data_IF_286046967850
#
_entry.id   IF_286046967850
#
_cell.length_a   1.000
_cell.length_b   1.000
_cell.length_c   1.000
_cell.angle_alpha   90.00
_cell.angle_beta   90.00
_cell.angle_gamma   90.00
#
_symmetry.space_group_name_H-M   'P 1'
#
loop_
_entity.id
_entity.type
_entity.pdbx_description
1 polymer ?
#
# COMPACT_ATOMS: atom_id res chain seq x y z
N UNK A 1 14.50 8.82 13.73
CA UNK A 1 13.25 8.84 14.86
C UNK A 1 11.79 8.94 14.07
N UNK A 2 11.02 8.41 14.82
CA UNK A 2 9.51 8.70 14.13
C UNK A 2 8.71 9.41 15.80
N UNK A 3 8.06 10.38 15.17
CA UNK A 3 7.37 10.93 15.83
C UNK A 3 5.82 10.53 15.86
N UNK A 4 5.49 10.40 17.30
CA UNK A 4 4.19 10.23 17.21
C UNK A 4 3.49 11.51 17.12
N UNK A 5 1.57 11.17 16.20
CA UNK A 5 0.66 12.41 15.83
C UNK A 5 0.52 13.68 16.94
N UNK A 6 0.36 13.49 18.19
CA UNK A 6 0.62 14.43 19.09
C UNK A 6 1.92 14.86 19.11
N UNK A 7 2.91 14.48 19.17
CA UNK A 7 4.09 15.38 19.25
C UNK A 7 4.50 15.77 17.85
N UNK A 8 4.25 15.65 16.65
CA UNK A 8 3.98 16.17 15.85
C UNK A 8 2.52 17.68 15.52
N UNK A 9 1.58 17.09 16.37
CA UNK A 9 1.29 18.66 16.75
C UNK A 9 1.56 19.47 16.99
N UNK A 10 2.41 19.33 18.37
CA UNK A 10 3.19 19.67 19.12
C UNK A 10 3.93 20.81 18.37
N UNK A 11 5.30 19.91 17.76
CA UNK A 11 5.95 20.36 16.89
C UNK A 11 5.61 21.86 16.35
N UNK A 12 4.59 21.66 15.57
CA UNK A 12 3.96 22.77 14.65
C UNK A 12 3.12 23.85 15.69
N UNK A 13 2.31 23.33 17.14
CA UNK A 13 2.12 24.61 17.40
C UNK A 13 3.16 25.60 18.23
N UNK A 14 4.35 24.48 18.78
CA UNK A 14 5.38 25.29 19.23
C UNK A 14 5.89 26.59 17.82
N UNK A 15 6.11 26.09 16.53
CA UNK A 15 6.45 26.44 15.75
C UNK A 15 6.23 27.58 15.21
N UNK A 16 4.36 27.93 15.29
CA UNK A 16 3.73 29.16 14.91
C UNK A 16 4.20 30.05 16.30
N UNK A 17 4.31 29.55 17.62
CA UNK A 17 4.14 29.83 18.64
C UNK A 17 5.95 30.92 18.82
N UNK A 18 6.86 30.03 18.52
CA UNK A 18 8.37 30.63 18.18
C UNK A 18 8.02 31.68 17.11
N UNK A 19 7.12 32.39 16.75
CA UNK A 19 7.18 32.98 15.19
C UNK A 19 7.11 34.70 15.89
N UNK A 20 8.16 35.45 16.01
CA UNK A 20 8.36 36.70 16.06
C UNK A 20 8.14 37.90 14.91
N UNK A 21 7.43 38.74 14.86
CA UNK A 21 7.06 39.63 13.82
C UNK A 21 8.54 40.59 13.78
N UNK A 22 9.20 40.34 12.50
CA UNK A 22 9.92 41.20 12.11
C UNK A 22 9.40 42.89 11.76
N UNK A 23 10.35 43.83 11.64
CA UNK A 23 10.31 45.43 11.37
C UNK A 23 9.65 45.46 10.35
N UNK A 24 9.87 44.62 9.21
CA UNK A 24 9.96 44.35 7.69
C UNK A 24 8.67 43.85 7.42
N UNK A 25 7.74 43.30 8.54
CA UNK A 25 6.26 42.79 8.40
C UNK A 25 6.54 41.11 8.27
N UNK A 26 7.59 40.64 7.74
CA UNK A 26 7.94 39.18 8.01
C UNK A 26 7.83 38.78 8.97
N UNK A 27 7.90 37.22 8.95
CA UNK A 27 7.77 36.21 9.93
C UNK A 27 8.91 35.40 10.29
N UNK A 28 10.08 35.30 11.39
CA UNK A 28 10.94 34.58 11.73
C UNK A 28 10.02 34.00 13.07
N UNK A 29 11.27 32.85 12.59
CA UNK A 29 10.80 31.45 13.28
C UNK A 29 12.00 30.90 13.71
N UNK A 30 11.81 30.61 15.25
CA UNK A 30 13.39 30.07 15.85
C UNK A 30 13.52 28.59 15.93
N UNK A 31 14.44 28.11 15.42
CA UNK A 31 14.35 26.37 15.51
C UNK A 31 14.23 26.18 17.06
N UNK A 32 15.49 26.68 17.54
CA UNK A 32 15.90 26.62 19.04
C UNK A 32 14.63 26.85 20.26
N UNK A 33 13.69 27.76 19.73
CA UNK A 33 12.94 28.00 20.67
C UNK A 33 11.73 26.86 20.41
N UNK A 34 11.66 26.43 19.28
CA UNK A 34 10.65 25.18 19.15
C UNK A 34 11.10 23.86 20.10
N UNK A 35 12.64 23.23 19.26
CA UNK A 35 13.45 22.74 20.31
C UNK A 35 13.32 22.36 21.99
N UNK A 36 13.52 23.83 22.37
CA UNK A 36 13.42 23.92 23.69
C UNK A 36 11.91 24.16 24.51
N UNK A 37 10.45 24.13 23.55
CA UNK A 37 9.68 24.30 23.82
C UNK A 37 9.15 22.55 23.86
N UNK A 38 9.69 21.37 22.83
CA UNK A 38 9.47 20.23 23.14
C UNK A 38 10.52 19.95 23.81
N UNK A 39 11.47 19.90 23.95
CA UNK A 39 11.93 19.15 25.34
C UNK A 39 11.27 19.26 26.53
N UNK A 40 11.07 20.45 26.67
CA UNK A 40 10.07 20.86 27.82
C UNK A 40 8.75 20.17 27.96
N UNK A 41 7.98 20.26 27.16
CA UNK A 41 6.97 18.87 26.94
C UNK A 41 7.38 17.29 26.87
N UNK A 42 8.34 16.88 26.38
CA UNK A 42 8.77 15.47 26.27
C UNK A 42 10.22 15.25 26.83
N UNK A 43 10.64 15.32 28.08
CA UNK A 43 11.53 14.91 28.57
C UNK A 43 12.27 14.13 28.61
N UNK A 44 11.53 12.68 28.10
CA UNK A 44 12.49 11.43 28.03
C UNK A 44 12.56 11.28 26.36
N UNK A 45 11.92 12.11 25.46
CA UNK A 45 12.49 11.94 23.92
C UNK A 45 13.98 12.40 23.70
N UNK A 46 14.88 11.66 23.41
CA UNK A 46 15.93 12.25 22.48
C UNK A 46 15.83 13.19 21.56
N UNK A 47 16.18 14.06 21.55
CA UNK A 47 16.23 15.00 20.05
C UNK A 47 17.47 14.69 19.41
N UNK A 48 17.55 14.83 18.24
CA UNK A 48 18.51 15.38 17.27
C UNK A 48 18.17 16.74 16.55
N UNK A 49 19.02 17.70 16.60
CA UNK A 49 18.69 18.93 16.06
C UNK A 49 18.64 18.78 14.11
N UNK A 50 19.52 18.41 14.12
CA UNK A 50 19.34 18.13 12.54
C UNK A 50 17.79 17.01 12.14
N UNK A 51 17.68 16.14 12.83
CA UNK A 51 16.20 15.38 12.63
C UNK A 51 15.18 15.76 13.15
N UNK A 52 14.99 16.57 14.27
CA UNK A 52 14.08 17.46 14.31
C UNK A 52 13.82 18.68 13.28
N UNK A 53 15.04 19.24 13.08
CA UNK A 53 15.08 20.54 12.34
C UNK A 53 14.37 20.34 10.54
N UNK A 54 14.95 18.57 10.02
CA UNK A 54 14.21 18.06 8.91
C UNK A 54 12.61 17.76 9.01
N UNK A 55 12.37 17.42 10.11
CA UNK A 55 11.20 17.34 10.21
C UNK A 55 10.27 17.87 10.62
N UNK A 56 10.53 19.06 11.29
CA UNK A 56 9.86 19.99 11.45
C UNK A 56 9.26 20.97 10.13
N UNK A 57 10.12 21.04 8.84
CA UNK A 57 10.49 21.49 7.70
C UNK A 57 9.93 20.70 6.85
N UNK A 58 9.45 19.42 6.93
CA UNK A 58 8.40 18.58 6.75
C UNK A 58 6.45 18.43 7.27
N UNK A 59 6.48 18.64 8.43
CA UNK A 59 5.61 19.23 8.55
C UNK A 59 4.71 20.56 8.09
N UNK A 60 5.47 21.49 8.54
CA UNK A 60 5.14 22.73 8.01
C UNK A 60 4.63 22.86 6.76
N UNK A 61 5.57 22.56 5.63
CA UNK A 61 5.32 22.34 4.36
C UNK A 61 4.08 21.88 4.08
N UNK A 62 4.08 20.64 4.44
CA UNK A 62 2.30 19.74 4.79
C UNK A 62 1.26 20.75 4.92
N UNK A 63 1.56 21.16 6.44
CA UNK A 63 0.41 22.26 6.67
C UNK A 63 0.08 23.25 5.73
N UNK A 64 0.92 23.63 5.36
CA UNK A 64 1.01 25.33 4.06
C UNK A 64 0.27 24.58 3.13
N UNK A 65 0.72 23.45 2.58
CA UNK A 65 0.31 22.93 1.25
C UNK A 65 -0.76 21.96 0.71
N UNK A 66 -1.43 21.56 2.44
CA UNK A 66 -2.00 20.30 2.20
C UNK A 66 -3.40 21.06 3.56
N UNK A 67 -3.03 21.65 4.37
CA UNK A 67 -3.89 21.95 5.36
C UNK A 67 -4.03 20.54 6.63
N UNK A 68 -2.94 19.44 6.62
CA UNK A 68 -3.24 18.59 7.50
C UNK A 68 -1.87 18.09 8.01
N UNK A 69 -1.53 17.73 9.29
CA UNK A 69 -0.49 16.91 9.75
C UNK A 69 -0.44 15.31 10.04
N UNK A 70 -1.86 15.06 9.57
CA UNK A 70 -1.40 13.60 9.20
C UNK A 70 -0.92 12.90 7.94
N UNK A 71 -0.40 12.44 7.69
CA UNK A 71 -0.11 11.46 6.53
C UNK A 71 -1.58 11.38 6.02
N UNK A 72 -1.30 11.45 4.75
CA UNK A 72 -2.41 10.70 3.79
C UNK A 72 -1.88 8.71 3.58
N UNK A 73 -3.12 8.63 4.41
CA UNK A 73 -3.34 7.11 4.18
C UNK A 73 -2.84 6.75 2.77
N UNK A 74 -1.71 5.91 2.35
CA UNK A 74 -1.37 5.08 1.06
C UNK A 74 -2.44 4.50 0.30
N UNK A 75 -2.49 4.49 -0.84
CA UNK A 75 -3.70 4.21 -1.38
C UNK A 75 -3.09 2.31 -1.45
N UNK A 76 -2.67 1.65 -0.44
CA UNK A 76 -1.93 0.47 -0.68
C UNK A 76 -3.01 -0.81 -1.04
N UNK A 77 -2.10 -1.42 -1.68
CA UNK A 77 -3.47 -2.80 -2.40
C UNK A 77 -3.80 -3.40 -1.81
N UNK A 78 -5.65 -3.21 -2.07
CA UNK A 78 -6.26 -3.88 -1.38
C UNK A 78 -6.04 -5.74 -0.58
N UNK A 79 -5.35 -6.07 0.57
CA UNK A 79 -5.43 -7.24 0.87
C UNK A 79 -6.94 -8.19 0.73
N UNK A 80 -7.91 -7.91 0.87
CA UNK A 80 -9.11 -8.27 0.77
C UNK A 80 -9.62 -8.74 -0.75
N UNK A 81 -9.78 -9.42 -1.38
CA UNK A 81 -10.45 -9.99 -2.47
C UNK A 81 -12.19 -9.47 -2.23
N UNK A 82 -12.26 -8.83 -3.28
CA UNK A 82 -13.84 -8.38 -3.52
C UNK A 82 -14.16 -9.40 -4.38
N UNK A 83 -15.80 -9.42 -3.86
CA UNK A 83 -16.87 -9.92 -4.53
C UNK A 83 -16.79 -10.77 -5.92
N UNK A 84 -16.59 -9.44 -6.59
CA UNK A 84 -16.20 -9.64 -7.96
C UNK A 84 -15.32 -9.92 -8.67
N UNK A 85 -14.51 -10.24 -7.90
CA UNK A 85 -13.08 -10.82 -8.15
C UNK A 85 -13.11 -12.05 -7.95
N UNK A 86 -13.74 -12.58 -6.98
CA UNK A 86 -14.09 -14.16 -7.17
C UNK A 86 -14.82 -14.97 -7.80
N UNK A 87 -16.34 -13.74 -8.57
CA UNK A 87 -16.91 -14.69 -9.62
C UNK A 87 -15.76 -14.67 -10.90
N UNK A 88 -15.43 -13.39 -11.10
CA UNK A 88 -14.34 -13.83 -12.36
C UNK A 88 -13.71 -14.56 -12.22
N UNK A 89 -12.57 -15.21 -11.23
CA UNK A 89 -12.01 -15.99 -10.73
C UNK A 89 -12.83 -17.52 -11.43
N UNK A 90 -14.13 -17.51 -10.72
CA UNK A 90 -14.81 -18.89 -11.30
C UNK A 90 -15.68 -18.68 -12.43
N UNK A 91 -15.31 -18.00 -13.01
CA UNK A 91 -15.81 -18.08 -14.08
C UNK A 91 -14.42 -18.31 -15.27
N UNK A 92 -13.45 -17.74 -15.09
CA UNK A 92 -11.98 -18.42 -15.82
C UNK A 92 -12.32 -19.78 -15.24
N UNK A 93 -12.34 -20.03 -14.11
CA UNK A 93 -11.49 -21.34 -13.77
C UNK A 93 -12.75 -22.59 -14.45
N UNK A 94 -13.94 -22.54 -14.73
CA UNK A 94 -15.01 -22.77 -14.70
C UNK A 94 -14.66 -23.13 -16.61
N UNK A 95 -14.29 -22.06 -17.30
CA UNK A 95 -14.02 -21.96 -18.97
C UNK A 95 -12.87 -22.87 -18.79
N UNK A 96 -12.23 -22.73 -18.12
CA UNK A 96 -10.87 -23.19 -19.02
C UNK A 96 -10.17 -24.21 -16.99
N UNK A 97 -10.55 -25.54 -17.34
CA UNK A 97 -10.18 -26.21 -15.93
C UNK A 97 -9.00 -26.59 -15.54
N UNK A 98 -7.67 -26.68 -16.78
CA UNK A 98 -7.00 -26.88 -16.61
C UNK A 98 -5.91 -25.93 -16.66
N UNK A 99 -5.91 -24.12 -16.84
CA UNK A 99 -5.34 -23.09 -16.45
C UNK A 99 -4.58 -23.25 -15.27
N UNK A 100 -3.04 -22.80 -15.12
CA UNK A 100 -2.00 -23.37 -13.85
C UNK A 100 -2.63 -21.75 -13.09
N UNK A 101 -2.83 -22.02 -11.93
CA UNK A 101 -2.99 -20.96 -10.94
C UNK A 101 -2.15 -19.70 -11.45
N UNK A 102 -0.77 -20.15 -11.76
CA UNK A 102 0.05 -18.96 -12.15
C UNK A 102 -0.77 -17.76 -13.46
N UNK A 103 -1.04 -18.52 -14.16
CA UNK A 103 -2.04 -18.32 -15.48
C UNK A 103 -3.16 -17.44 -15.08
N UNK A 104 -4.11 -17.69 -14.07
CA UNK A 104 -4.63 -17.45 -13.51
C UNK A 104 -4.44 -15.86 -12.63
N UNK A 105 -3.58 -15.85 -12.24
CA UNK A 105 -2.94 -14.76 -11.40
C UNK A 105 -2.78 -13.47 -12.05
N UNK A 106 -1.92 -14.25 -13.28
CA UNK A 106 -1.66 -13.07 -14.74
C UNK A 106 -3.23 -12.27 -15.36
N UNK A 107 -3.64 -13.25 -15.31
CA UNK A 107 -5.22 -12.75 -16.22
C UNK A 107 -5.71 -11.95 -15.16
N UNK A 108 -5.76 -11.80 -13.95
CA UNK A 108 -7.09 -11.35 -13.17
C UNK A 108 -5.78 -10.24 -12.16
N UNK A 109 -4.56 -9.69 -12.68
CA UNK A 109 -3.63 -8.87 -11.55
C UNK A 109 -3.54 -9.42 -10.40
N UNK A 110 -3.88 -10.41 -9.55
CA UNK A 110 -3.49 -10.60 -8.55
C UNK A 110 -2.21 -11.13 -8.05
N UNK A 111 -1.78 -11.17 -7.11
CA UNK A 111 -0.89 -11.93 -6.86
C UNK A 111 -1.01 -13.93 -6.19
N UNK A 112 -0.27 -14.63 -6.40
CA UNK A 112 -0.56 -15.82 -6.14
C UNK A 112 -1.26 -16.18 -4.95
N UNK A 113 -0.78 -15.90 -4.13
CA UNK A 113 -0.72 -15.91 -2.43
C UNK A 113 -2.74 -15.40 -2.25
N UNK A 114 -3.22 -14.54 -3.17
CA UNK A 114 -4.42 -14.29 -3.00
C UNK A 114 -5.45 -14.83 -3.73
N UNK A 115 -4.65 -15.97 -4.04
CA UNK A 115 -6.20 -16.86 -5.37
C UNK A 115 -6.41 -17.85 -4.14
N UNK A 116 -7.68 -18.54 -4.11
CA UNK A 116 -8.07 -19.50 -3.27
C UNK A 116 -7.24 -20.50 -3.11
N UNK A 117 -6.24 -21.14 -2.29
CA UNK A 117 -5.62 -22.54 -2.56
C UNK A 117 -6.21 -23.39 -2.13
N UNK A 118 -8.18 -23.69 -2.40
CA UNK A 118 -8.47 -25.05 -2.01
C UNK A 118 -9.28 -25.57 -3.14
N UNK A 119 -8.76 -25.06 -4.20
CA UNK A 119 -9.26 -25.56 -5.34
C UNK A 119 -7.59 -26.61 -6.45
N UNK A 120 -7.00 -27.25 -5.93
CA UNK A 120 -5.65 -27.99 -6.68
C UNK A 120 -6.64 -29.68 -6.78
N UNK A 121 -7.73 -29.60 -7.59
CA UNK A 121 -7.90 -30.55 -8.19
C UNK A 121 -6.80 -31.66 -8.53
N UNK A 122 -6.42 -32.66 -8.18
CA UNK A 122 -5.28 -33.79 -8.48
C UNK A 122 -6.37 -34.05 -9.47
N UNK A 123 -5.96 -34.56 -10.64
CA UNK A 123 -7.14 -35.15 -11.74
C UNK A 123 -6.95 -36.44 -10.79
N UNK A 124 -8.17 -37.07 -10.84
CA UNK A 124 -8.40 -38.55 -10.59
C UNK A 124 -8.15 -39.04 -11.80
N UNK A 125 -7.01 -40.33 -11.37
CA UNK A 125 -6.98 -41.04 -12.52
C UNK A 125 -8.37 -42.17 -13.22
N UNK A 126 -8.55 -41.33 -14.41
CA UNK A 126 -9.75 -41.80 -15.38
C UNK A 126 -9.20 -41.87 -16.52
N UNK A 127 -9.49 -43.57 -16.64
CA UNK A 127 -9.43 -44.33 -18.09
C UNK A 127 -9.52 -44.14 -19.20
N UNK A 128 -8.20 -43.92 -19.99
CA UNK A 128 -8.02 -43.93 -21.88
C UNK A 128 -8.19 -45.37 -21.62
N UNK A 129 -9.51 -45.12 -22.09
CA UNK A 129 -9.70 -46.32 -23.08
C UNK A 129 -10.62 -45.55 -24.97
N UNK A 130 -9.85 -44.96 -25.50
CA UNK A 130 -9.99 -44.60 -26.78
C UNK A 130 -10.09 -45.53 -28.08
N UNK A 131 -11.56 -46.17 -28.23
CA UNK A 131 -12.13 -46.63 -29.38
C UNK A 131 -10.87 -45.89 -30.48
N UNK A 132 -10.70 -47.10 -31.13
CA UNK A 132 -10.48 -46.88 -33.15
C UNK A 132 -11.47 -47.17 -33.41
N UNK A 133 -12.48 -46.63 -33.95
CA UNK A 133 -13.69 -46.53 -35.05
C UNK A 133 -13.07 -45.73 -36.30
N UNK A 134 -12.46 -46.36 -37.24
CA UNK A 134 -12.95 -46.83 -38.87
C UNK A 134 -13.10 -45.43 -39.22
N UNK A 135 -12.30 -44.68 -40.20
CA UNK A 135 -12.90 -44.28 -41.76
C UNK A 135 -11.45 -44.11 -42.49
N UNK A 136 -11.47 -45.35 -43.22
CA UNK A 136 -12.29 -45.27 -44.49
C UNK A 136 -11.58 -43.98 -45.62
N UNK A 137 -10.40 -44.55 -46.33
CA UNK A 137 -10.40 -43.95 -47.73
C UNK A 137 -9.89 -45.20 -48.82
N UNK A 138 -10.85 -45.68 -49.36
CA UNK A 138 -10.51 -46.57 -50.73
C UNK A 138 -10.41 -46.08 -52.24
N UNK A 139 -9.32 -46.15 -52.51
CA UNK A 139 -9.10 -46.02 -54.30
C UNK A 139 -9.36 -45.33 -54.86
N UNK A 140 -8.89 -44.98 -56.02
CA UNK A 140 -8.36 -45.72 -57.20
C UNK A 140 -7.63 -44.68 -58.33
N UNK A 141 -6.58 -44.80 -58.94
CA UNK A 141 -6.40 -45.89 -59.70
C UNK A 141 -4.87 -46.09 -59.69
#
# INVERSE_FOLDING_TARGET
MVFTTEQVAFILMAHFRSGTRNPDGTWSYSLESCVDQFIKAFPNEIVDYEVFGNHKRRIVSRFENKNCICREKSSGRPTVLQQPVLEDIQARMRASPQNSIRKLAAQTGLSFFQLPQGFSQKPPHACIQSFRSSRITSRRF
#
